data_IF_454742161098
#
_entry.id   IF_454742161098
#
_cell.length_a   1.000
_cell.length_b   1.000
_cell.length_c   1.000
_cell.angle_alpha   90.00
_cell.angle_beta   90.00
_cell.angle_gamma   90.00
#
_symmetry.space_group_name_H-M   'P 1'
#
loop_
_entity.id
_entity.type
_entity.pdbx_description
1 polymer ?
#
# COMPACT_ATOMS: atom_id res chain seq x y z
N UNK A 1 42.21 -35.73 -46.50
CA UNK A 1 42.11 -34.59 -46.26
C UNK A 1 40.54 -33.89 -45.88
N UNK A 2 39.59 -34.64 -46.47
CA UNK A 2 38.34 -34.51 -45.81
C UNK A 2 37.94 -34.63 -44.77
N UNK A 3 37.88 -35.71 -43.78
CA UNK A 3 37.47 -36.21 -42.69
C UNK A 3 38.04 -34.93 -41.21
N UNK A 4 39.11 -33.95 -41.76
CA UNK A 4 39.35 -32.99 -40.92
C UNK A 4 38.57 -31.70 -41.00
N UNK A 5 37.68 -31.46 -42.07
CA UNK A 5 36.97 -30.67 -42.34
C UNK A 5 35.80 -30.65 -41.47
N UNK A 6 34.97 -31.59 -41.24
CA UNK A 6 33.92 -31.80 -40.45
C UNK A 6 34.41 -31.91 -38.87
N UNK A 7 35.44 -31.92 -38.30
CA UNK A 7 35.65 -31.44 -37.07
C UNK A 7 35.62 -29.65 -36.59
N UNK A 8 35.83 -29.21 -37.67
CA UNK A 8 36.49 -27.99 -37.98
C UNK A 8 34.52 -27.10 -37.97
N UNK A 9 34.14 -27.91 -38.43
CA UNK A 9 32.32 -27.76 -38.75
C UNK A 9 31.55 -27.57 -37.46
N UNK A 10 32.05 -28.93 -36.75
CA UNK A 10 31.19 -29.43 -35.75
C UNK A 10 31.71 -29.05 -34.67
N UNK A 11 33.47 -27.91 -33.98
CA UNK A 11 33.50 -27.12 -33.14
C UNK A 11 33.47 -25.85 -33.57
N UNK A 12 33.23 -25.88 -34.60
CA UNK A 12 32.21 -24.07 -35.12
C UNK A 12 30.57 -24.03 -34.36
N UNK A 13 30.44 -25.22 -34.27
CA UNK A 13 29.07 -25.30 -34.11
C UNK A 13 28.24 -25.60 -32.64
N UNK A 14 29.24 -25.93 -31.91
CA UNK A 14 29.40 -26.18 -30.89
C UNK A 14 29.68 -25.08 -29.88
N UNK A 15 30.70 -24.15 -30.60
CA UNK A 15 31.53 -22.92 -30.21
C UNK A 15 29.85 -21.82 -29.98
N UNK A 16 29.28 -21.79 -31.13
CA UNK A 16 28.14 -20.88 -31.61
C UNK A 16 27.20 -21.36 -30.04
N UNK A 17 26.75 -22.48 -30.19
CA UNK A 17 25.73 -23.43 -29.15
C UNK A 17 26.22 -22.85 -27.81
N UNK A 18 27.01 -22.97 -27.51
CA UNK A 18 28.16 -22.12 -26.47
C UNK A 18 27.63 -21.38 -25.68
N UNK A 19 28.52 -20.19 -26.94
CA UNK A 19 28.28 -18.75 -27.31
C UNK A 19 26.31 -18.24 -26.81
N UNK A 20 25.36 -19.04 -27.58
CA UNK A 20 24.12 -19.00 -27.32
C UNK A 20 23.43 -19.17 -25.69
N UNK A 21 24.19 -20.32 -25.23
CA UNK A 21 23.77 -21.05 -23.63
C UNK A 21 24.50 -19.91 -22.75
N UNK A 22 25.25 -19.42 -22.94
CA UNK A 22 26.27 -18.38 -21.80
C UNK A 22 25.63 -16.57 -22.74
N UNK A 23 25.12 -16.45 -23.44
CA UNK A 23 24.10 -15.37 -23.65
C UNK A 23 23.09 -15.51 -22.67
N UNK A 24 22.34 -16.51 -22.94
CA UNK A 24 20.80 -17.06 -22.66
C UNK A 24 21.00 -16.59 -20.75
N UNK A 25 22.48 -16.72 -20.18
CA UNK A 25 22.68 -16.98 -19.20
C UNK A 25 23.11 -15.17 -18.56
N UNK A 26 23.65 -14.42 -19.14
CA UNK A 26 23.94 -13.29 -19.09
C UNK A 26 22.55 -11.96 -18.69
N UNK A 27 21.87 -12.00 -18.04
CA UNK A 27 21.22 -11.31 -17.46
C UNK A 27 21.48 -10.25 -16.17
N UNK A 28 22.10 -9.15 -16.45
CA UNK A 28 22.33 -8.05 -15.95
C UNK A 28 21.62 -8.04 -14.60
N UNK A 29 22.45 -8.17 -13.31
CA UNK A 29 22.05 -8.62 -11.96
C UNK A 29 21.39 -7.13 -11.62
N UNK A 30 20.16 -7.70 -11.41
CA UNK A 30 19.03 -6.82 -11.72
C UNK A 30 19.16 -6.33 -9.65
N UNK A 31 19.03 -4.57 -9.91
CA UNK A 31 19.20 -4.39 -8.31
C UNK A 31 17.49 -4.28 -7.96
N UNK A 32 17.41 -5.76 -7.09
CA UNK A 32 15.97 -5.69 -6.78
C UNK A 32 15.91 -4.88 -5.22
N UNK A 33 15.01 -4.99 -5.10
CA UNK A 33 14.53 -4.14 -3.61
C UNK A 33 15.16 -5.04 -2.65
N UNK A 34 15.56 -4.78 -1.18
CA UNK A 34 15.69 -5.42 -0.06
C UNK A 34 14.57 -6.07 0.24
N UNK A 35 14.85 -7.40 1.00
CA UNK A 35 13.69 -8.25 1.41
C UNK A 35 14.61 -9.53 2.07
N UNK A 36 13.26 -10.58 2.43
CA UNK A 36 13.72 -11.56 3.16
C UNK A 36 13.71 -12.79 2.40
N UNK A 37 14.91 -13.51 2.36
CA UNK A 37 15.39 -14.72 1.22
C UNK A 37 13.69 -15.81 1.21
N UNK A 38 13.30 -15.74 0.20
CA UNK A 38 12.27 -16.84 -0.09
C UNK A 38 12.48 -18.08 -0.49
N UNK A 39 11.57 -18.54 0.23
CA UNK A 39 11.64 -20.48 0.02
C UNK A 39 10.95 -20.86 -1.17
N UNK A 40 11.58 -22.03 -1.72
CA UNK A 40 11.49 -22.44 -3.59
C UNK A 40 10.19 -22.49 -3.65
N UNK A 41 9.26 -22.74 -3.14
CA UNK A 41 7.33 -22.98 -3.71
C UNK A 41 6.66 -21.99 -2.64
N UNK A 42 6.61 -21.71 -0.73
CA UNK A 42 5.86 -20.96 -0.86
C UNK A 42 6.13 -19.47 -0.89
N UNK A 43 7.54 -19.46 -0.73
CA UNK A 43 8.03 -17.93 -1.21
C UNK A 43 8.52 -16.98 0.58
N UNK A 44 7.81 -16.31 0.84
CA UNK A 44 7.97 -15.48 2.32
C UNK A 44 6.61 -15.57 3.40
N UNK A 45 4.92 -16.51 2.55
CA UNK A 45 4.14 -16.65 3.43
C UNK A 45 4.66 -17.01 5.09
N UNK A 46 5.29 -18.19 5.12
CA UNK A 46 6.00 -17.72 6.39
C UNK A 46 6.61 -16.74 7.24
N UNK A 47 6.24 -15.89 6.70
CA UNK A 47 7.05 -14.80 7.79
C UNK A 47 5.55 -13.85 8.08
N UNK A 48 4.27 -14.29 7.11
CA UNK A 48 2.94 -14.27 7.80
C UNK A 48 2.11 -13.69 8.61
N UNK A 49 1.93 -13.47 9.89
CA UNK A 49 0.73 -14.05 11.01
C UNK A 49 -1.03 -14.14 10.20
N UNK A 50 -1.23 -14.02 11.23
CA UNK A 50 -2.55 -13.54 11.40
C UNK A 50 -3.38 -11.94 10.47
N UNK A 51 -2.63 -11.78 10.98
CA UNK A 51 -2.41 -9.88 10.61
C UNK A 51 -1.72 -9.91 9.67
N UNK A 52 -1.57 -9.93 8.13
CA UNK A 52 -0.37 -9.80 7.29
C UNK A 52 -0.23 -8.18 7.04
N UNK A 53 -0.57 -7.41 7.71
CA UNK A 53 -0.62 -6.05 6.99
C UNK A 53 0.65 -5.30 8.49
N UNK A 54 0.29 -6.22 9.64
CA UNK A 54 1.70 -5.56 10.91
C UNK A 54 2.55 -6.99 10.85
N UNK A 55 2.45 -7.99 10.46
CA UNK A 55 3.74 -8.36 10.01
C UNK A 55 4.59 -8.05 8.70
N UNK A 56 3.91 -7.18 8.24
CA UNK A 56 4.80 -6.82 6.73
C UNK A 56 5.42 -5.68 7.21
N UNK A 57 4.58 -4.47 8.11
CA UNK A 57 4.94 -3.40 9.20
C UNK A 57 5.88 -4.15 9.95
N UNK A 58 6.51 -5.08 10.42
CA UNK A 58 7.77 -5.19 11.28
C UNK A 58 8.90 -6.05 10.17
N UNK A 59 8.39 -6.32 8.89
CA UNK A 59 9.43 -6.83 7.98
C UNK A 59 10.27 -5.21 7.41
N UNK A 60 9.22 -4.51 7.47
CA UNK A 60 9.88 -2.90 6.70
C UNK A 60 10.57 -2.25 7.84
N UNK A 61 10.33 -2.50 9.13
CA UNK A 61 11.18 -1.73 10.27
C UNK A 61 13.27 -2.82 10.08
N UNK A 62 13.00 -3.39 9.41
CA UNK A 62 14.17 -4.25 9.23
C UNK A 62 14.25 -4.45 7.78
N UNK A 63 13.93 -4.59 7.23
CA UNK A 63 14.33 -4.17 5.48
C UNK A 63 14.12 -2.96 4.59
N UNK A 64 13.26 -2.12 5.55
CA UNK A 64 12.95 -1.33 5.00
C UNK A 64 11.88 -0.72 4.11
N UNK A 65 11.32 0.91 4.10
CA UNK A 65 10.01 1.14 3.42
C UNK A 65 9.49 0.55 2.33
N UNK A 66 10.41 -0.02 1.52
CA UNK A 66 10.15 -0.41 0.04
C UNK A 66 11.25 -1.77 -0.04
N UNK A 67 10.10 -3.14 -0.50
CA UNK A 67 10.87 -4.16 -0.11
C UNK A 67 10.15 -5.23 -1.09
N UNK A 68 10.92 -6.28 -1.14
CA UNK A 68 10.37 -7.23 -2.40
C UNK A 68 10.34 -8.42 -1.57
N UNK A 69 9.46 -8.96 -1.64
CA UNK A 69 8.44 -10.40 -1.03
C UNK A 69 8.66 -11.16 -2.08
N UNK A 70 8.08 -12.83 -2.37
CA UNK A 70 7.54 -13.84 -3.02
C UNK A 70 6.43 -14.48 -2.13
N UNK A 71 5.45 -14.81 -2.95
CA UNK A 71 4.41 -14.93 -2.61
C UNK A 71 3.91 -16.42 -3.32
N UNK A 72 4.51 -17.36 -2.91
CA UNK A 72 4.43 -18.46 -3.56
C UNK A 72 5.86 -18.00 -5.05
N UNK A 73 5.44 -18.23 -6.53
CA UNK A 73 6.43 -17.69 -7.43
C UNK A 73 5.89 -16.35 -7.70
N UNK A 74 5.44 -16.00 -7.31
CA UNK A 74 4.80 -14.37 -7.79
C UNK A 74 5.39 -13.21 -6.63
N UNK A 75 6.48 -12.40 -7.32
CA UNK A 75 7.16 -11.44 -6.78
C UNK A 75 5.90 -10.56 -6.29
N UNK A 76 6.10 -9.66 -4.91
CA UNK A 76 5.49 -9.12 -4.23
C UNK A 76 6.07 -7.82 -3.97
N UNK A 77 5.83 -6.41 -3.97
CA UNK A 77 6.45 -5.31 -3.93
C UNK A 77 5.54 -4.67 -2.87
N UNK A 78 6.71 -4.33 -1.45
CA UNK A 78 6.07 -3.90 -0.56
C UNK A 78 6.24 -2.63 -0.39
N UNK A 79 5.28 -1.52 0.11
CA UNK A 79 5.51 -0.08 0.28
C UNK A 79 4.50 0.27 1.49
N UNK A 80 5.73 0.74 2.51
CA UNK A 80 5.56 1.06 3.95
C UNK A 80 5.07 2.44 4.38
N UNK A 81 5.74 3.23 3.26
CA UNK A 81 5.52 4.51 3.49
C UNK A 81 5.00 5.65 2.65
N UNK A 82 4.88 7.09 3.22
CA UNK A 82 3.92 7.43 2.10
C UNK A 82 4.92 7.80 0.78
N UNK A 83 6.11 7.92 1.08
CA UNK A 83 7.07 8.61 -0.18
C UNK A 83 6.92 7.38 -1.20
N UNK A 84 7.17 5.93 -0.94
CA UNK A 84 6.91 4.74 -1.63
C UNK A 84 5.04 4.29 -2.50
N UNK A 85 4.62 4.52 -1.68
CA UNK A 85 2.94 4.88 -1.78
C UNK A 85 3.11 5.54 -3.02
N UNK A 86 3.62 7.69 -3.09
CA UNK A 86 3.26 8.23 -3.65
C UNK A 86 4.50 7.54 -5.14
N UNK A 87 5.12 7.16 -4.95
CA UNK A 87 5.98 6.99 -6.10
C UNK A 87 5.52 5.73 -7.35
N UNK A 88 5.06 4.76 -6.02
CA UNK A 88 4.15 3.71 -6.98
C UNK A 88 2.83 4.14 -7.63
N UNK A 89 1.84 4.80 -6.84
CA UNK A 89 0.79 5.09 -6.95
C UNK A 89 -0.12 6.16 -7.81
N UNK A 90 1.26 7.29 -8.04
CA UNK A 90 1.26 8.45 -8.94
C UNK A 90 2.63 8.65 -10.01
N UNK A 91 3.76 8.27 -9.79
CA UNK A 91 4.98 8.66 -10.47
C UNK A 91 4.84 7.37 -11.86
N UNK A 92 4.22 6.30 -11.09
CA UNK A 92 4.28 4.64 -12.21
C UNK A 92 2.50 4.82 -12.73
N UNK A 93 1.73 5.32 -12.39
CA UNK A 93 0.15 5.24 -12.10
C UNK A 93 -0.25 4.08 -13.20
N UNK A 94 0.09 4.92 -14.57
CA UNK A 94 -0.02 3.77 -15.64
C UNK A 94 0.69 2.44 -15.86
N UNK A 95 1.72 1.90 -15.40
CA UNK A 95 2.28 0.92 -15.36
C UNK A 95 1.69 0.13 -14.13
N UNK A 96 1.22 0.47 -13.23
CA UNK A 96 0.61 0.15 -11.84
C UNK A 96 -1.05 0.40 -12.10
N UNK A 97 -1.65 0.42 -12.82
CA UNK A 97 -2.81 0.69 -13.39
C UNK A 97 -4.37 -0.45 -13.24
N UNK A 98 -3.36 -2.01 -13.35
CA UNK A 98 -3.98 -2.89 -13.31
C UNK A 98 -4.36 -3.39 -11.67
N UNK A 99 -5.75 -3.60 -11.55
CA UNK A 99 -6.38 -3.96 -10.32
C UNK A 99 -7.17 -4.82 -10.31
N UNK A 100 -7.36 -6.05 -9.58
CA UNK A 100 -8.42 -7.14 -9.33
C UNK A 100 -9.57 -6.33 -9.04
N UNK A 101 -10.43 -7.06 -9.44
CA UNK A 101 -12.27 -6.52 -9.02
C UNK A 101 -12.06 -7.08 -7.31
N UNK A 102 -12.79 -6.43 -6.87
CA UNK A 102 -12.98 -6.78 -5.27
C UNK A 102 -14.27 -6.50 -4.73
N UNK A 103 -15.14 -7.23 -4.35
CA UNK A 103 -16.74 -6.31 -3.45
C UNK A 103 -16.26 -6.33 -2.00
N UNK A 104 -16.17 -5.58 -1.21
CA UNK A 104 -15.87 -4.77 -0.03
C UNK A 104 -16.80 -4.04 0.73
N UNK A 105 -18.18 -4.48 1.67
CA UNK A 105 -19.11 -3.48 2.57
C UNK A 105 -17.80 -2.47 3.48
N UNK A 106 -17.46 -1.48 2.87
CA UNK A 106 -16.75 -0.72 3.42
C UNK A 106 -17.43 0.07 4.70
N UNK A 107 -18.94 0.33 4.56
CA UNK A 107 -19.45 1.08 5.70
C UNK A 107 -19.52 0.71 7.05
N UNK A 108 -20.08 -0.38 7.06
CA UNK A 108 -20.10 -1.17 8.55
C UNK A 108 -19.38 -1.27 9.32
N UNK A 109 -17.90 -1.43 8.91
CA UNK A 109 -16.67 -1.85 9.77
C UNK A 109 -16.08 -0.33 9.87
N UNK A 110 -16.31 0.53 9.33
CA UNK A 110 -16.13 2.08 9.75
C UNK A 110 -17.14 2.41 11.00
N UNK A 111 -18.22 2.09 10.96
CA UNK A 111 -19.62 2.35 12.59
C UNK A 111 -18.86 1.38 13.43
N UNK A 112 -18.16 0.32 13.50
CA UNK A 112 -18.29 0.17 14.42
C UNK A 112 -16.85 -0.33 14.77
N UNK A 113 -15.61 -0.06 14.03
CA UNK A 113 -14.46 0.90 14.36
C UNK A 113 -14.45 2.10 15.40
N UNK A 114 -15.25 3.20 14.50
CA UNK A 114 -15.72 4.76 15.55
C UNK A 114 -16.18 4.36 16.53
N UNK A 115 -17.03 3.21 16.63
CA UNK A 115 -18.25 3.18 17.76
C UNK A 115 -17.37 2.88 19.09
N UNK A 116 -16.39 1.96 18.56
CA UNK A 116 -15.31 1.28 19.46
C UNK A 116 -14.27 2.41 20.12
N UNK A 117 -13.75 3.04 19.60
CA UNK A 117 -12.63 4.41 20.09
C UNK A 117 -13.45 5.24 20.56
N UNK A 118 -14.21 5.82 20.12
CA UNK A 118 -15.44 7.00 20.79
C UNK A 118 -16.05 6.32 22.46
N UNK A 119 -16.58 5.43 22.91
CA UNK A 119 -16.84 4.14 23.59
C UNK A 119 -15.74 4.42 24.68
N UNK A 120 -14.54 4.52 24.47
CA UNK A 120 -13.48 4.25 24.92
C UNK A 120 -12.90 5.63 25.75
N UNK A 121 -13.46 7.08 24.62
CA UNK A 121 -13.03 8.45 25.26
C UNK A 121 -14.15 9.25 25.23
N UNK A 122 -14.70 8.99 26.47
CA UNK A 122 -16.06 9.91 26.75
C UNK A 122 -16.12 11.54 26.15
N UNK A 123 -14.96 12.19 26.55
CA UNK A 123 -14.40 13.58 26.34
C UNK A 123 -14.71 13.95 24.45
N UNK A 124 -14.30 12.73 24.14
CA UNK A 124 -14.69 12.94 22.45
C UNK A 124 -16.12 13.00 22.03
N UNK A 125 -16.44 12.26 22.33
CA UNK A 125 -18.34 11.83 22.24
C UNK A 125 -19.00 13.45 22.75
N UNK A 126 -18.71 14.04 24.14
CA UNK A 126 -18.87 15.09 24.47
C UNK A 126 -18.64 16.15 23.75
N UNK A 127 -17.53 16.40 22.88
CA UNK A 127 -17.37 17.36 21.80
C UNK A 127 -18.08 17.43 20.75
N UNK A 128 -18.40 16.18 20.43
CA UNK A 128 -19.10 15.87 18.95
C UNK A 128 -21.03 16.21 19.06
N UNK A 129 -21.27 15.75 20.68
CA UNK A 129 -22.15 16.37 20.88
C UNK A 129 -22.85 18.18 20.78
N UNK A 130 -21.35 18.64 21.02
CA UNK A 130 -21.49 20.15 21.47
C UNK A 130 -21.59 20.64 20.05
N UNK A 131 -20.61 20.26 19.10
CA UNK A 131 -20.54 20.66 17.72
C UNK A 131 -21.90 20.58 16.88
N UNK A 132 -23.16 19.26 17.28
CA UNK A 132 -24.05 19.29 16.60
C UNK A 132 -24.82 19.76 17.47
N UNK A 133 -25.29 19.90 18.65
CA UNK A 133 -25.93 21.15 18.84
C UNK A 133 -25.77 22.48 18.67
N UNK A 134 -24.44 22.58 18.61
CA UNK A 134 -24.27 24.29 18.22
C UNK A 134 -24.79 24.09 16.18
N UNK A 135 -24.27 23.44 15.59
CA UNK A 135 -24.59 23.69 14.08
C UNK A 135 -25.90 23.10 13.80
N UNK A 136 -26.25 22.49 14.25
CA UNK A 136 -27.84 21.37 13.36
C UNK A 136 -28.70 21.72 14.83
N UNK A 137 -28.88 21.60 16.18
CA UNK A 137 -29.79 21.87 17.09
C UNK A 137 -30.55 20.86 17.37
N UNK A 138 -31.54 20.37 18.02
CA UNK A 138 -32.18 19.07 18.76
C UNK A 138 -33.37 19.00 17.52
N UNK A 139 -33.59 19.50 16.90
CA UNK A 139 -35.02 19.91 16.29
C UNK A 139 -35.51 19.19 15.02
N UNK A 140 -33.88 18.89 14.54
CA UNK A 140 -34.16 18.30 13.63
C UNK A 140 -32.96 16.82 13.22
N UNK A 141 -32.70 15.67 12.27
CA UNK A 141 -31.87 14.85 12.32
C UNK A 141 -30.60 15.54 11.35
N UNK A 142 -29.43 14.81 11.18
CA UNK A 142 -28.41 15.47 10.75
C UNK A 142 -28.56 14.76 9.05
N UNK A 143 -27.96 15.65 8.04
CA UNK A 143 -28.57 15.65 7.15
C UNK A 143 -26.84 15.45 6.24
N UNK A 144 -26.92 14.69 4.91
CA UNK A 144 -25.53 14.75 4.63
C UNK A 144 -24.82 15.80 4.27
N UNK A 145 -25.98 16.98 3.50
CA UNK A 145 -25.35 18.52 3.74
C UNK A 145 -24.81 19.33 4.37
N UNK A 146 -25.04 18.91 5.48
CA UNK A 146 -24.67 19.30 6.96
C UNK A 146 -23.76 19.20 7.50
N UNK A 147 -22.49 17.93 6.80
CA UNK A 147 -21.35 17.73 6.99
C UNK A 147 -20.05 18.94 7.17
N UNK A 148 -20.53 19.23 6.23
CA UNK A 148 -19.78 21.09 6.15
C UNK A 148 -19.45 21.43 6.93
N UNK A 149 -20.10 21.72 7.99
CA UNK A 149 -20.89 22.50 9.05
C UNK A 149 -19.94 21.40 10.74
N UNK A 150 -19.48 20.47 10.72
CA UNK A 150 -19.43 19.39 11.53
C UNK A 150 -17.99 18.59 11.08
N UNK A 151 -17.15 20.12 11.41
CA UNK A 151 -15.43 19.69 11.49
C UNK A 151 -14.76 19.02 12.28
N UNK A 152 -15.44 18.81 13.72
CA UNK A 152 -14.77 17.71 14.55
C UNK A 152 -15.32 16.39 13.93
N UNK A 153 -16.67 16.40 13.89
CA UNK A 153 -16.96 14.50 13.34
C UNK A 153 -16.32 14.55 12.24
N UNK A 154 -16.02 15.15 11.08
CA UNK A 154 -15.38 15.13 10.15
C UNK A 154 -13.72 14.40 10.74
N UNK A 155 -13.12 14.99 11.22
CA UNK A 155 -11.85 14.78 12.36
C UNK A 155 -12.05 13.43 12.73
N UNK A 156 -13.01 13.11 13.10
CA UNK A 156 -13.26 12.14 14.25
C UNK A 156 -13.29 10.85 13.20
N UNK A 157 -13.79 11.13 12.18
CA UNK A 157 -13.69 9.68 10.98
C UNK A 157 -12.54 9.50 10.45
N UNK A 158 -11.61 10.95 10.06
CA UNK A 158 -10.64 10.66 9.48
C UNK A 158 -9.50 9.97 10.58
N UNK A 159 -9.68 10.46 11.52
CA UNK A 159 -8.49 9.25 12.90
C UNK A 159 -9.27 7.95 12.85
N UNK A 160 -10.77 7.92 12.82
CA UNK A 160 -10.98 6.90 12.91
C UNK A 160 -9.90 5.67 11.43
N UNK A 161 -10.18 6.65 10.13
CA UNK A 161 -9.59 5.82 9.13
C UNK A 161 -8.16 5.60 8.88
N UNK A 162 -7.51 6.83 9.66
CA UNK A 162 -5.91 6.15 10.24
C UNK A 162 -5.65 5.31 11.17
N UNK A 163 -6.59 4.71 12.13
CA UNK A 163 -6.21 3.72 12.92
C UNK A 163 -6.85 2.34 12.49
N UNK A 164 -8.02 2.76 11.82
CA UNK A 164 -8.50 1.59 10.99
C UNK A 164 -9.30 1.62 10.01
N UNK A 165 -8.03 1.53 9.34
CA UNK A 165 -8.14 1.31 7.44
C UNK A 165 -9.51 0.58 7.31
N UNK A 166 -10.02 0.99 6.39
CA UNK A 166 -11.19 -0.02 5.45
C UNK A 166 -10.79 -1.19 4.78
N UNK A 167 -9.28 -0.74 4.55
CA UNK A 167 -8.29 -1.87 3.73
C UNK A 167 -6.64 -1.41 4.20
N UNK A 168 -5.97 -2.36 5.51
CA UNK A 168 -5.19 -2.30 5.82
C UNK A 168 -3.94 -2.36 4.97
N UNK A 169 -4.06 -3.23 3.48
CA UNK A 169 -3.40 -3.11 2.65
C UNK A 169 -3.99 -2.93 1.55
N UNK A 170 -3.87 -1.87 0.95
CA UNK A 170 -4.90 -1.63 -0.50
C UNK A 170 -4.75 -3.02 -1.28
N UNK A 171 -5.81 -2.62 -2.19
CA UNK A 171 -5.47 -3.58 -3.44
C UNK A 171 -4.57 -4.11 -4.16
N UNK A 172 -3.56 -5.15 -4.88
CA UNK A 172 -2.56 -5.06 -5.34
C UNK A 172 -2.95 -4.41 -6.57
N UNK A 173 -1.92 -3.58 -6.92
CA UNK A 173 -1.66 -2.76 -8.35
C UNK A 173 -0.35 -4.05 -9.04
N UNK A 174 -0.78 -4.20 -10.57
CA UNK A 174 0.10 -4.99 -10.91
C UNK A 174 1.03 -4.25 -11.77
N UNK A 175 2.20 -4.32 -12.19
CA UNK A 175 3.05 -3.86 -13.32
C UNK A 175 3.36 -4.63 -14.47
N UNK A 176 2.77 -3.85 -15.53
CA UNK A 176 2.57 -4.04 -16.74
C UNK A 176 3.42 -4.29 -17.33
N UNK A 177 4.88 -3.85 -16.70
CA UNK A 177 5.92 -3.90 -17.50
C UNK A 177 7.22 -3.75 -16.90
N UNK A 178 8.61 -3.86 -17.02
CA UNK A 178 9.68 -4.13 -15.95
C UNK A 178 10.09 -2.35 -16.12
N UNK A 179 10.01 -1.85 -14.72
CA UNK A 179 10.30 -0.81 -14.01
C UNK A 179 11.09 -0.15 -12.98
N UNK A 180 11.77 0.66 -12.60
CA UNK A 180 12.41 1.13 -11.50
C UNK A 180 11.10 1.90 -10.92
N UNK A 181 11.52 2.03 -9.31
CA UNK A 181 11.03 2.23 -8.63
C UNK A 181 11.98 2.67 -7.53
N UNK A 182 12.17 3.76 -6.76
CA UNK A 182 13.13 4.24 -5.74
C UNK A 182 14.55 3.79 -6.36
N UNK A 183 15.16 3.69 -7.33
CA UNK A 183 16.27 3.31 -7.71
C UNK A 183 16.30 1.72 -7.97
N UNK A 184 15.63 1.13 -8.12
CA UNK A 184 15.50 -0.39 -7.88
C UNK A 184 14.42 -1.04 -9.25
N UNK A 185 15.00 -2.26 -9.70
CA UNK A 185 14.42 -2.84 -10.60
C UNK A 185 13.66 -3.61 -10.39
N UNK A 186 12.39 -3.13 -10.68
CA UNK A 186 11.09 -4.06 -10.54
C UNK A 186 10.41 -5.03 -11.78
N UNK A 187 10.77 -6.19 -11.74
CA UNK A 187 10.06 -7.33 -13.08
C UNK A 187 8.79 -6.98 -13.03
N UNK A 188 7.92 -7.13 -14.52
CA UNK A 188 6.70 -7.12 -14.83
C UNK A 188 6.22 -8.36 -13.86
N UNK A 189 4.81 -7.97 -14.17
CA UNK A 189 3.85 -8.96 -13.27
C UNK A 189 4.11 -8.76 -11.73
N UNK A 190 5.22 -7.78 -11.30
CA UNK A 190 4.86 -7.94 -9.72
C UNK A 190 3.42 -6.99 -9.09
N UNK A 191 3.26 -7.86 -8.08
CA UNK A 191 2.13 -6.94 -6.89
C UNK A 191 2.63 -6.45 -6.21
N UNK A 192 2.66 -4.89 -6.33
CA UNK A 192 2.53 -4.20 -5.79
C UNK A 192 1.49 -3.63 -4.48
N UNK A 193 1.90 -3.62 -2.94
CA UNK A 193 0.74 -3.51 -2.20
C UNK A 193 1.12 -2.38 -1.30
N UNK A 194 0.49 -1.56 -1.01
CA UNK A 194 0.50 -0.06 0.00
C UNK A 194 0.43 -0.46 0.84
N UNK A 195 1.27 -0.94 2.26
CA UNK A 195 0.80 -1.08 3.75
C UNK A 195 0.26 0.52 4.08
N UNK A 196 -1.12 0.71 4.09
CA UNK A 196 -1.70 1.59 4.79
C UNK A 196 -1.78 1.47 6.36
N UNK A 197 -1.80 0.96 6.76
CA UNK A 197 -1.95 0.36 8.55
C UNK A 197 -0.62 0.48 8.45
N UNK A 198 0.51 0.34 8.14
CA UNK A 198 1.62 0.84 8.22
C UNK A 198 1.89 2.54 8.27
N UNK A 199 1.87 2.88 7.17
CA UNK A 199 1.99 4.42 7.35
C UNK A 199 0.92 5.40 7.95
N UNK A 200 -0.46 4.55 8.36
CA UNK A 200 -1.23 5.52 9.52
C UNK A 200 -0.75 5.03 11.08
N UNK A 201 0.30 4.35 11.54
CA UNK A 201 0.96 4.26 12.26
C UNK A 201 2.26 4.59 12.65
N UNK A 202 3.64 5.27 11.67
CA UNK A 202 3.87 5.95 11.43
C UNK A 202 4.66 6.70 11.84
N UNK A 203 5.65 6.44 12.97
CA UNK A 203 5.72 7.81 13.65
C UNK A 203 7.05 8.94 12.99
N UNK A 204 7.32 8.33 12.11
CA UNK A 204 8.07 9.66 11.03
C UNK A 204 6.73 10.76 10.95
N UNK A 205 5.47 10.13 10.52
CA UNK A 205 4.52 11.01 10.09
C UNK A 205 3.74 11.66 11.40
N UNK A 206 2.97 10.89 12.29
CA UNK A 206 2.48 11.02 13.68
C UNK A 206 2.95 11.11 14.74
N UNK A 207 2.78 12.03 15.18
CA UNK A 207 2.91 11.84 16.70
C UNK A 207 2.27 10.77 17.39
N UNK A 208 2.67 10.57 18.63
CA UNK A 208 1.80 9.31 19.37
C UNK A 208 0.84 8.06 17.97
N UNK A 209 1.47 7.51 17.28
CA UNK A 209 0.98 7.31 16.04
C UNK A 209 -0.20 5.85 16.56
N UNK A 210 -0.33 5.72 18.12
CA UNK A 210 -1.60 4.59 18.38
C UNK A 210 -2.55 5.19 18.73
N UNK A 211 -2.29 6.47 18.80
CA UNK A 211 -3.60 6.98 19.65
C UNK A 211 -4.53 7.43 18.89
N UNK A 212 -5.24 7.58 19.78
CA UNK A 212 -7.07 8.50 18.64
C UNK A 212 -6.90 9.79 19.53
N UNK A 213 -7.00 10.29 18.30
CA UNK A 213 -6.49 11.80 18.50
C UNK A 213 -7.02 12.50 17.25
N UNK A 214 -8.45 13.10 17.10
CA UNK A 214 -9.09 13.55 16.39
C UNK A 214 -8.54 15.43 15.66
N UNK A 215 -8.18 16.07 17.08
CA UNK A 215 -7.53 17.33 17.09
C UNK A 215 -6.85 17.30 16.23
N UNK A 216 -5.60 16.25 15.32
CA UNK A 216 -5.11 16.56 13.93
C UNK A 216 -5.66 16.61 13.19
N UNK A 217 -6.85 16.66 12.73
CA UNK A 217 -7.34 16.89 11.74
C UNK A 217 -8.52 18.44 11.75
N UNK A 218 -8.33 19.01 13.24
CA UNK A 218 -9.67 19.91 12.96
C UNK A 218 -8.00 21.47 12.58
N UNK A 219 -7.89 21.95 11.29
CA UNK A 219 -7.12 23.21 11.24
C UNK A 219 -5.50 23.25 11.84
N UNK A 220 -4.49 23.07 11.29
CA UNK A 220 -3.57 24.07 10.54
C UNK A 220 -2.49 23.85 9.81
N UNK A 221 -2.21 22.49 9.43
CA UNK A 221 -1.28 22.03 9.15
C UNK A 221 -1.72 21.73 7.07
N UNK A 222 -1.68 22.69 6.58
CA UNK A 222 -1.88 22.33 5.23
C UNK A 222 -0.72 21.33 4.08
N UNK A 223 -0.08 21.11 5.13
CA UNK A 223 1.26 19.73 4.64
C UNK A 223 0.51 18.41 5.08
N UNK A 224 -0.84 17.99 6.23
CA UNK A 224 -0.78 17.28 6.87
C UNK A 224 -2.62 16.43 6.38
N UNK A 225 -3.04 17.68 5.70
CA UNK A 225 -4.06 17.43 5.00
C UNK A 225 -4.10 16.57 3.87
N UNK A 226 -2.67 16.40 3.09
CA UNK A 226 -2.06 15.73 1.96
C UNK A 226 -1.51 14.46 2.24
N UNK A 227 -1.62 13.68 3.26
CA UNK A 227 -0.34 12.46 3.46
C UNK A 227 -1.40 11.24 3.32
N UNK A 228 -2.65 10.75 4.24
CA UNK A 228 -3.49 10.08 4.06
C UNK A 228 -5.03 10.42 3.09
N UNK A 229 -5.22 11.60 3.74
CA UNK A 229 -6.42 12.06 2.54
C UNK A 229 -6.17 11.72 1.22
N UNK A 230 -5.11 11.89 0.66
CA UNK A 230 -4.83 11.27 -0.62
C UNK A 230 -4.86 10.12 -1.25
N UNK A 231 -4.96 9.03 -0.28
CA UNK A 231 -5.00 7.77 -0.41
C UNK A 231 -6.01 7.55 -0.38
N UNK A 232 -7.14 7.85 0.48
CA UNK A 232 -8.06 7.40 1.04
C UNK A 232 -9.35 7.90 0.43
N UNK A 233 -9.19 9.19 -0.08
CA UNK A 233 -9.70 9.91 -0.86
C UNK A 233 -9.46 9.76 -2.51
N UNK A 234 -8.76 9.26 -3.31
CA UNK A 234 -8.52 8.84 -3.98
C UNK A 234 -9.12 7.08 -4.15
N UNK A 235 -8.86 6.60 -3.34
CA UNK A 235 -9.53 5.28 -3.41
C UNK A 235 -10.90 5.88 -3.59
N UNK A 236 -11.55 6.69 -2.40
CA UNK A 236 -12.89 6.39 -2.87
C UNK A 236 -13.36 7.34 -4.00
N UNK A 237 -12.89 8.44 -4.80
CA UNK A 237 -13.11 8.79 -5.86
C UNK A 237 -12.96 7.72 -6.44
N UNK A 238 -11.95 6.88 -6.66
CA UNK A 238 -12.27 6.50 -8.10
C UNK A 238 -12.76 5.23 -7.94
N UNK A 239 -13.54 4.58 -6.39
CA UNK A 239 -14.29 3.29 -6.51
C UNK A 239 -15.87 3.83 -6.86
N UNK A 240 -15.64 5.29 -6.16
CA UNK A 240 -17.50 5.65 -6.40
C UNK A 240 -17.94 6.53 -7.68
N UNK A 241 -16.87 7.09 -8.60
CA UNK A 241 -16.84 7.83 -10.01
C UNK A 241 -17.28 6.65 -10.60
N UNK A 242 -17.17 5.45 -10.44
CA UNK A 242 -17.96 4.40 -11.02
C UNK A 242 -19.27 3.50 -11.08
N UNK A 243 -19.62 3.63 -10.20
CA UNK A 243 -21.31 3.25 -9.72
C UNK A 243 -22.46 4.59 -10.53
#
# INVERSE_FOLDING_TARGET
>A
MLEISWVFIALGAWLIALAFLTKKFNHPKRKLPPGPRPWRIIGNLNLLGSLPHESLHHLSQKYGDLMLLKFGSKPVLIASSLEMAKEILKTHDAIFASRPALAADTSAATIEWGSQELLRIPNIIEKAHQELDRAIGKERWVEEKDFSQLPYIDAIIKETFRLHPLCALLPPHYSTEDCTVAGYDIPKGTAAYINVWSIGRNSKYWDRPEEFIPERFIENNRHERTKLLTIAIWFWKEEVSRV
#
